data_IF_434547349859
#
_entry.id   IF_434547349859
#
_cell.length_a   1.000
_cell.length_b   1.000
_cell.length_c   1.000
_cell.angle_alpha   90.00
_cell.angle_beta   90.00
_cell.angle_gamma   90.00
#
_symmetry.space_group_name_H-M   'P 1'
#
loop_
_entity.id
_entity.type
_entity.pdbx_description
1 polymer ?
#
# COMPACT_ATOMS: atom_id res chain seq x y z
N UNK A 1 55.10 8.46 -19.36
CA UNK A 1 53.47 8.33 -20.00
C UNK A 1 52.67 7.90 -19.92
N UNK A 2 52.56 7.14 -18.83
CA UNK A 2 51.76 6.01 -18.86
C UNK A 2 50.61 6.79 -17.59
N UNK A 3 50.78 7.57 -17.04
CA UNK A 3 49.83 8.52 -15.87
C UNK A 3 48.72 9.12 -17.06
N UNK A 4 48.53 9.73 -17.99
CA UNK A 4 47.91 10.04 -19.05
C UNK A 4 47.05 8.62 -19.16
N UNK A 5 47.21 7.98 -19.42
CA UNK A 5 46.87 6.54 -20.50
C UNK A 5 45.67 6.33 -19.08
N UNK A 6 45.91 5.90 -18.17
CA UNK A 6 45.18 5.75 -16.54
C UNK A 6 43.86 6.69 -16.70
N UNK A 7 44.15 7.71 -16.65
CA UNK A 7 42.97 8.61 -16.37
C UNK A 7 42.42 8.94 -17.54
N UNK A 8 42.92 8.41 -18.84
CA UNK A 8 41.57 8.08 -19.77
C UNK A 8 40.59 6.99 -19.00
N UNK A 9 41.02 6.04 -19.37
CA UNK A 9 40.05 4.91 -18.75
C UNK A 9 39.30 5.00 -17.65
N UNK A 10 39.77 5.76 -16.56
CA UNK A 10 39.06 5.56 -15.42
C UNK A 10 37.95 7.07 -15.90
N UNK A 11 38.35 8.06 -16.38
CA UNK A 11 37.18 8.60 -16.83
C UNK A 11 35.96 7.97 -17.49
N UNK A 12 36.49 7.06 -18.25
CA UNK A 12 35.41 6.24 -19.32
C UNK A 12 34.67 5.54 -18.53
N UNK A 13 34.81 4.42 -16.72
CA UNK A 13 34.04 3.82 -16.53
C UNK A 13 33.85 5.09 -15.54
N UNK A 14 34.21 6.07 -14.93
CA UNK A 14 33.23 7.09 -14.06
C UNK A 14 32.12 7.45 -15.08
N UNK A 15 32.11 7.99 -16.01
CA UNK A 15 31.30 8.08 -17.02
C UNK A 15 29.68 7.43 -17.13
N UNK A 16 30.52 5.68 -17.75
CA UNK A 16 29.51 5.14 -17.76
C UNK A 16 28.97 4.49 -16.40
N UNK A 17 29.24 4.50 -15.21
CA UNK A 17 28.55 4.54 -13.67
C UNK A 17 27.87 5.54 -13.64
N UNK A 18 27.90 6.68 -13.91
CA UNK A 18 27.49 7.88 -13.38
C UNK A 18 26.39 8.13 -14.30
N UNK A 19 26.14 7.34 -15.40
CA UNK A 19 24.91 7.69 -16.79
C UNK A 19 23.96 6.69 -15.97
N UNK A 20 24.64 4.95 -15.89
CA UNK A 20 23.62 4.38 -15.14
C UNK A 20 23.17 4.14 -14.18
N UNK A 21 23.91 4.87 -13.67
CA UNK A 21 23.45 5.28 -11.97
C UNK A 21 21.65 6.54 -11.51
N UNK A 22 22.15 7.44 -12.68
CA UNK A 22 21.33 8.57 -13.32
C UNK A 22 20.11 7.99 -13.97
N UNK A 23 20.11 7.16 -14.66
CA UNK A 23 18.94 6.34 -15.28
C UNK A 23 18.30 5.48 -14.41
N UNK A 24 19.01 4.54 -13.60
CA UNK A 24 17.80 4.09 -12.64
C UNK A 24 17.93 4.90 -11.44
N UNK A 25 18.55 5.48 -11.09
CA UNK A 25 18.06 6.55 -10.34
C UNK A 25 16.28 7.31 -10.01
N UNK A 26 16.22 7.68 -11.21
CA UNK A 26 14.75 8.69 -12.25
C UNK A 26 13.61 7.35 -12.32
N UNK A 27 14.45 6.27 -12.58
CA UNK A 27 13.31 5.20 -12.64
C UNK A 27 12.91 4.74 -11.56
N UNK A 28 13.60 4.29 -10.07
CA UNK A 28 13.50 3.95 -9.17
C UNK A 28 12.78 5.02 -8.28
N UNK A 29 13.29 6.28 -8.45
CA UNK A 29 12.39 7.49 -8.02
C UNK A 29 11.03 7.59 -8.37
N UNK A 30 10.45 7.51 -10.01
CA UNK A 30 9.51 7.32 -10.68
C UNK A 30 8.87 6.21 -10.13
N UNK A 31 9.17 4.85 -9.69
CA UNK A 31 8.44 3.71 -9.50
C UNK A 31 8.14 4.31 -8.23
N UNK A 32 8.76 4.92 -7.36
CA UNK A 32 8.42 5.46 -6.02
C UNK A 32 7.22 6.04 -6.14
N UNK A 33 6.90 6.79 -6.82
CA UNK A 33 6.22 7.74 -7.03
C UNK A 33 4.97 7.40 -7.78
N UNK A 34 4.85 6.16 -8.67
CA UNK A 34 3.94 5.63 -9.01
C UNK A 34 3.70 4.25 -7.51
N UNK A 35 3.27 4.99 -6.63
CA UNK A 35 2.59 4.08 -5.65
C UNK A 35 1.25 3.12 -6.76
N UNK A 36 1.56 1.76 -6.87
CA UNK A 36 0.32 1.03 -7.22
C UNK A 36 -0.90 0.48 -6.59
N UNK A 37 -1.67 1.00 -7.00
CA UNK A 37 -3.30 0.32 -5.71
C UNK A 37 -2.86 -0.98 -5.47
N UNK A 38 -2.31 -1.93 -6.88
CA UNK A 38 -2.44 -3.54 -6.31
C UNK A 38 -1.00 -3.89 -5.08
N UNK A 39 0.03 -3.30 -5.04
CA UNK A 39 1.21 -3.24 -4.51
C UNK A 39 0.50 -3.07 -2.42
N UNK A 40 0.21 -1.78 -2.69
CA UNK A 40 -0.46 -1.69 -1.30
C UNK A 40 -1.53 -2.73 -0.92
N UNK A 41 -2.42 -3.45 -1.99
CA UNK A 41 -3.39 -3.72 -1.12
C UNK A 41 -2.97 -5.00 -1.18
N UNK A 42 -1.76 -5.94 -1.80
CA UNK A 42 -0.61 -6.67 -1.74
C UNK A 42 -0.37 -6.99 -0.15
N UNK A 43 0.05 -6.06 0.15
CA UNK A 43 0.59 -6.06 1.50
C UNK A 43 -0.25 -5.64 2.84
N UNK A 44 -1.22 -5.01 2.52
CA UNK A 44 -2.26 -4.51 3.65
C UNK A 44 -3.27 -5.81 3.88
N UNK A 45 -2.90 -6.43 3.05
CA UNK A 45 -4.20 -7.53 2.87
C UNK A 45 -3.52 -8.91 3.68
N UNK A 46 -1.90 -8.88 3.39
CA UNK A 46 -0.99 -9.52 4.33
C UNK A 46 -1.10 -9.50 5.63
N UNK A 47 -0.97 -8.37 5.99
CA UNK A 47 -0.70 -7.60 7.74
C UNK A 47 -2.22 -8.07 7.90
N UNK A 48 -3.34 -7.42 7.56
CA UNK A 48 -5.01 -7.64 7.79
C UNK A 48 -5.07 -9.61 8.12
N UNK A 49 -4.39 -10.35 7.32
CA UNK A 49 -4.23 -12.04 7.40
C UNK A 49 -3.05 -12.59 8.68
N UNK A 50 -2.06 -11.91 8.84
CA UNK A 50 -1.37 -11.86 9.81
C UNK A 50 -1.82 -11.85 11.49
N UNK A 51 -2.50 -10.90 11.54
CA UNK A 51 -2.85 -10.02 12.76
C UNK A 51 -4.09 -11.05 13.35
N UNK A 52 -4.01 -11.35 14.31
CA UNK A 52 -4.50 -11.89 15.47
C UNK A 52 -5.84 -11.86 16.18
N UNK A 53 -6.06 -10.11 16.09
CA UNK A 53 -7.42 -9.71 16.59
C UNK A 53 -8.02 -9.66 14.84
N UNK A 54 -7.60 -9.43 14.01
CA UNK A 54 -8.72 -9.93 12.81
C UNK A 54 -8.71 -11.40 12.57
N UNK A 55 -8.16 -12.12 12.65
CA UNK A 55 -8.32 -13.65 12.81
C UNK A 55 -9.30 -13.99 13.70
N UNK A 56 -9.35 -13.67 15.21
CA UNK A 56 -10.38 -13.86 15.91
C UNK A 56 -11.84 -13.28 15.61
N UNK A 57 -11.64 -11.90 15.01
CA UNK A 57 -12.78 -11.43 15.01
C UNK A 57 -13.96 -12.00 13.74
N UNK A 58 -12.62 -12.54 12.49
CA UNK A 58 -13.51 -12.62 11.10
C UNK A 58 -13.37 -14.16 11.12
N UNK A 59 -13.19 -14.74 11.61
CA UNK A 59 -12.71 -16.17 11.76
C UNK A 59 -12.03 -16.85 10.17
N UNK A 60 -11.27 -18.23 10.80
CA UNK A 60 -10.84 -18.49 9.79
C UNK A 60 -11.40 -19.09 8.67
N UNK A 61 -11.49 -19.61 7.72
CA UNK A 61 -11.00 -19.02 6.47
C UNK A 61 -11.00 -17.71 6.81
N UNK A 62 -10.12 -16.25 5.81
CA UNK A 62 -10.46 -14.72 5.74
C UNK A 62 -10.41 -15.17 3.90
N UNK A 63 -11.40 -14.27 3.66
CA UNK A 63 -11.30 -14.20 1.30
C UNK A 63 -11.36 -12.86 1.45
N UNK A 64 -10.45 -12.02 0.87
CA UNK A 64 -10.32 -10.58 0.50
C UNK A 64 -10.79 -10.68 -1.02
N UNK A 65 -11.74 -9.35 -1.00
CA UNK A 65 -12.61 -9.27 -1.97
C UNK A 65 -12.37 -7.33 -2.32
N UNK A 66 -12.19 -7.14 -3.50
CA UNK A 66 -12.04 -6.06 -4.20
C UNK A 66 -13.56 -4.99 -4.36
N UNK A 67 -14.46 -5.95 -4.29
CA UNK A 67 -15.66 -4.79 -4.64
C UNK A 67 -16.50 -5.58 -3.62
N UNK A 68 -17.85 -4.88 -3.11
CA UNK A 68 -18.69 -5.31 -1.95
C UNK A 68 -19.64 -6.61 -3.58
N UNK A 69 -19.69 -7.50 -2.09
CA UNK A 69 -20.31 -9.04 -3.34
C UNK A 69 -21.89 -9.15 -3.79
N UNK A 70 -22.09 -7.56 -3.88
CA UNK A 70 -23.65 -7.08 -4.23
C UNK A 70 -23.23 -7.55 -5.86
N UNK A 71 -24.02 -8.36 -6.38
CA UNK A 71 -24.26 -8.42 -7.87
C UNK A 71 -23.21 -9.02 -8.61
N UNK A 72 -23.72 -9.71 -9.85
CA UNK A 72 -22.96 -10.88 -10.50
C UNK A 72 -21.94 -9.93 -11.60
N UNK A 73 -21.23 -8.96 -11.36
CA UNK A 73 -19.95 -8.38 -11.86
C UNK A 73 -18.55 -8.84 -11.19
N UNK A 74 -17.66 -9.22 -11.33
CA UNK A 74 -16.19 -9.90 -11.49
C UNK A 74 -15.25 -8.54 -11.78
N UNK A 75 -16.04 -7.26 -11.36
CA UNK A 75 -15.22 -5.97 -11.90
C UNK A 75 -13.71 -5.78 -10.81
N UNK A 76 -12.80 -6.78 -10.64
CA UNK A 76 -11.28 -6.72 -10.11
C UNK A 76 -10.62 -5.28 -9.84
N UNK A 77 -11.72 -4.46 -10.05
CA UNK A 77 -11.29 -2.80 -10.15
C UNK A 77 -10.73 -2.85 -8.44
N UNK A 78 -9.83 -2.05 -7.65
CA UNK A 78 -8.99 -1.71 -6.54
C UNK A 78 -9.90 -0.25 -6.72
N UNK A 79 -10.89 0.02 -5.82
CA UNK A 79 -11.46 1.46 -5.47
C UNK A 79 -10.38 1.90 -4.58
N UNK A 80 -9.44 2.64 -5.21
CA UNK A 80 -8.28 3.91 -5.04
C UNK A 80 -8.83 4.79 -5.48
N UNK A 81 -8.55 6.11 -4.55
CA UNK A 81 -9.14 7.45 -4.26
C UNK A 81 -7.86 7.85 -4.04
N UNK A 82 -7.14 8.96 -5.42
CA UNK A 82 -6.11 9.61 -5.16
C UNK A 82 -6.38 10.71 -4.76
N UNK A 83 -6.11 11.75 -3.18
CA UNK A 83 -6.66 12.63 -3.23
C UNK A 83 -4.90 13.70 -3.10
N UNK A 84 -5.20 14.90 -3.70
CA UNK A 84 -4.06 15.58 -3.97
C UNK A 84 -4.36 16.99 -2.67
N UNK A 85 -3.74 16.90 -1.73
CA UNK A 85 -3.94 17.85 -0.32
C UNK A 85 -2.54 18.11 0.15
N UNK A 86 -2.35 19.86 -0.10
CA UNK A 86 -1.77 20.39 0.09
C UNK A 86 -0.13 20.01 -0.63
N UNK A 87 -0.42 19.49 -1.85
CA UNK A 87 0.68 19.03 -2.38
C UNK A 87 1.33 17.49 -2.19
N UNK A 88 0.70 16.44 -1.48
CA UNK A 88 1.14 15.72 -0.79
C UNK A 88 -0.21 14.97 -1.40
N UNK A 89 0.10 13.58 -2.81
CA UNK A 89 -0.61 13.01 -3.16
C UNK A 89 -1.19 11.83 -1.87
N UNK A 90 -1.67 11.86 -1.06
CA UNK A 90 -2.75 11.00 -0.69
C UNK A 90 -3.51 9.32 -1.42
N UNK A 91 -3.30 8.25 -0.87
CA UNK A 91 -4.34 7.14 -2.04
C UNK A 91 -5.12 6.94 -0.52
N UNK A 92 -6.50 6.41 -0.70
CA UNK A 92 -7.02 5.74 0.12
C UNK A 92 -7.60 4.84 -0.79
N UNK A 93 -7.36 3.28 -0.13
CA UNK A 93 -7.55 2.17 -0.46
C UNK A 93 -8.87 1.44 0.08
N UNK A 94 -10.03 0.84 -0.74
CA UNK A 94 -10.64 -0.38 0.31
C UNK A 94 -10.77 -0.95 -0.37
N UNK A 95 -11.35 -1.60 0.67
CA UNK A 95 -11.19 -3.59 0.01
C UNK A 95 -12.21 -4.07 1.42
N UNK A 96 -12.72 -4.81 1.18
CA UNK A 96 -13.72 -5.90 2.23
C UNK A 96 -12.81 -7.15 1.90
N UNK A 97 -12.92 -7.49 3.49
CA UNK A 97 -12.64 -9.00 4.25
C UNK A 97 -14.20 -9.92 4.75
N UNK A 98 -14.28 -11.15 4.04
CA UNK A 98 -14.95 -12.02 4.50
C UNK A 98 -14.59 -13.17 4.80
N UNK A 99 -15.00 -13.28 6.50
CA UNK A 99 -14.39 -14.71 7.30
C UNK A 99 -15.60 -15.52 7.17
N UNK A 100 -15.23 -17.03 8.25
CA UNK A 100 -16.47 -17.75 8.30
C UNK A 100 -17.51 -17.30 9.07
N UNK A 101 -17.46 -16.22 9.50
CA UNK A 101 -18.06 -15.68 11.08
C UNK A 101 -18.85 -14.32 10.84
N UNK A 102 -18.00 -13.65 10.14
CA UNK A 102 -18.11 -12.16 9.98
C UNK A 102 -17.62 -11.52 8.55
N UNK A 103 -18.43 -10.35 8.24
CA UNK A 103 -17.38 -9.60 7.19
C UNK A 103 -17.29 -8.33 7.59
N UNK A 104 -15.83 -7.51 6.82
CA UNK A 104 -15.26 -6.44 7.20
C UNK A 104 -15.36 -5.76 6.32
N UNK A 105 -15.00 -4.20 5.91
CA UNK A 105 -14.55 -3.53 5.28
C UNK A 105 -13.06 -2.45 5.99
N UNK A 106 -11.97 -3.14 5.16
CA UNK A 106 -10.34 -2.61 5.70
C UNK A 106 -11.01 -1.08 5.08
N UNK A 107 -10.31 -0.06 5.16
CA UNK A 107 -10.00 1.12 4.67
C UNK A 107 -8.05 1.48 4.94
N UNK A 108 -7.61 1.64 3.95
CA UNK A 108 -5.77 1.77 4.15
C UNK A 108 -5.94 3.52 3.41
N UNK A 109 -4.99 3.84 4.17
CA UNK A 109 -4.63 5.35 3.37
C UNK A 109 -2.91 5.29 3.63
N UNK A 110 -2.48 5.82 2.23
CA UNK A 110 -0.91 5.68 2.07
C UNK A 110 -0.90 7.50 1.84
N UNK A 111 0.65 7.75 2.22
CA UNK A 111 0.97 9.11 2.29
C UNK A 111 1.88 8.94 1.00
N UNK A 112 1.82 9.06 0.03
CA UNK A 112 2.54 9.33 -1.05
C UNK A 112 4.56 9.24 -0.85
N UNK A 113 4.91 9.16 0.04
CA UNK A 113 6.48 9.72 0.41
C UNK A 113 7.05 8.22 0.05
N UNK A 114 6.93 7.17 -0.57
CA UNK A 114 7.61 5.82 -0.14
C UNK A 114 7.03 4.65 0.76
N UNK A 115 5.76 3.88 0.73
CA UNK A 115 5.72 3.27 1.79
C UNK A 115 5.56 3.38 2.91
N UNK A 116 4.60 4.45 3.21
CA UNK A 116 4.60 5.25 4.68
C UNK A 116 2.61 4.88 5.04
N UNK A 117 2.28 3.57 5.77
CA UNK A 117 0.89 3.62 6.07
C UNK A 117 0.36 4.77 7.30
N UNK A 118 0.03 5.35 6.70
CA UNK A 118 -0.59 6.21 7.60
C UNK A 118 -1.76 5.49 8.70
N UNK A 119 -2.44 4.83 8.14
CA UNK A 119 -3.61 4.14 8.96
C UNK A 119 -4.39 2.80 8.15
N UNK A 120 -4.06 1.72 8.66
CA UNK A 120 -5.17 0.62 8.49
C UNK A 120 -5.79 0.44 9.45
N UNK A 121 -7.68 1.06 8.96
CA UNK A 121 -8.85 0.10 9.80
C UNK A 121 -9.55 -1.09 9.34
N UNK A 122 -9.99 -1.52 10.10
CA UNK A 122 -11.13 -2.25 10.05
C UNK A 122 -12.48 -2.03 10.67
N UNK A 123 -13.61 -2.02 9.39
CA UNK A 123 -14.96 -1.91 10.36
C UNK A 123 -15.70 -3.87 10.12
N UNK A 124 -16.08 -4.18 10.92
CA UNK A 124 -16.45 -4.81 11.07
C UNK A 124 -17.85 -4.42 10.81
N UNK A 125 -18.48 -5.85 10.23
CA UNK A 125 -19.91 -5.14 9.95
C UNK A 125 -20.72 -5.86 11.48
N UNK A 126 -22.15 -5.44 11.39
CA UNK A 126 -22.68 -5.01 12.62
C UNK A 126 -22.68 -6.28 13.21
N UNK A 127 -22.53 -6.58 14.59
CA UNK A 127 -22.90 -7.70 15.08
C UNK A 127 -23.84 -7.37 16.35
N UNK A 128 -24.04 -7.96 17.57
CA UNK A 128 -25.34 -7.85 18.39
C UNK A 128 -24.23 -6.99 19.55
N UNK A 129 -23.27 -7.08 19.38
CA UNK A 129 -22.15 -6.16 20.58
C UNK A 129 -22.02 -4.43 19.63
N UNK A 130 -22.45 -3.97 18.71
CA UNK A 130 -21.53 -2.80 17.76
C UNK A 130 -20.30 -2.95 16.71
N UNK A 131 -20.31 -1.68 16.87
CA UNK A 131 -19.21 -1.68 15.57
C UNK A 131 -18.18 -1.68 16.23
N UNK A 132 -17.07 -2.56 15.92
CA UNK A 132 -15.95 -3.12 15.86
C UNK A 132 -14.76 -2.46 15.08
N UNK A 133 -13.73 -1.39 15.25
CA UNK A 133 -12.86 -0.83 14.81
C UNK A 133 -11.76 -1.45 15.19
N UNK A 134 -10.71 -2.06 14.41
CA UNK A 134 -9.57 -3.23 14.86
C UNK A 134 -8.62 -2.18 14.26
N UNK A 135 -7.43 -1.52 14.68
CA UNK A 135 -6.72 -0.62 13.95
C UNK A 135 -5.38 -1.51 14.23
N UNK A 136 -4.49 -1.32 12.72
CA UNK A 136 -3.56 -2.39 12.69
C UNK A 136 -2.05 -1.78 12.31
N UNK A 137 -1.83 -0.69 12.09
CA UNK A 137 -0.98 0.20 11.64
C UNK A 137 -1.53 1.59 11.88
N UNK A 138 -1.02 2.65 13.08
CA UNK A 138 -0.95 4.06 13.04
C UNK A 138 0.28 4.86 13.51
N UNK A 139 0.37 5.18 12.19
CA UNK A 139 1.38 6.83 12.24
C UNK A 139 0.64 8.37 12.69
N UNK A 140 0.29 7.88 13.73
CA UNK A 140 0.36 9.09 14.95
C UNK A 140 -0.80 10.41 14.09
N UNK A 141 -2.01 10.11 13.65
CA UNK A 141 -2.71 11.04 12.82
C UNK A 141 -4.41 10.23 13.28
N UNK A 142 -4.52 11.29 14.41
CA UNK A 142 -6.05 12.03 15.15
C UNK A 142 -7.13 11.71 14.14
N UNK A 143 -8.05 10.63 13.72
CA UNK A 143 -9.52 10.59 13.25
C UNK A 143 -10.15 12.18 13.32
N UNK A 144 -10.43 12.25 12.09
CA UNK A 144 -11.72 13.66 11.55
C UNK A 144 -12.96 12.20 12.07
N UNK A 145 -13.58 12.69 13.04
CA UNK A 145 -15.14 12.11 13.15
C UNK A 145 -16.11 12.61 12.58
#
# INVERSE_FOLDING_TARGET
>A
QQAAKDISYTLIIVAGVSTLGSLCYIILRELCSRETPNGIYKEASKLCMENINVQDALGTPIIVHTTPQIGSMRMNNVRAKIFDEKGRKKMILTFYLTGKQRSGVVAVKNISNCYIYDYIFIQLDRSWKGFNVIDIRTSDSKFPI
#
